data_IF_863237875344
#
_entry.id   IF_863237875344
#
_cell.length_a   1.000
_cell.length_b   1.000
_cell.length_c   1.000
_cell.angle_alpha   90.00
_cell.angle_beta   90.00
_cell.angle_gamma   90.00
#
_symmetry.space_group_name_H-M   'P 1'
#
loop_
_entity.id
_entity.type
_entity.pdbx_description
1 polymer ?
#
# COMPACT_ATOMS: atom_id res chain seq x y z
N UNK A 1 30.64 0.08 5.88
CA UNK A 1 29.67 0.32 6.67
C UNK A 1 29.83 0.66 7.81
N UNK A 2 29.65 1.41 8.56
CA UNK A 2 29.18 2.78 9.87
C UNK A 2 28.41 1.81 10.29
N UNK A 3 27.78 1.02 11.12
CA UNK A 3 26.52 0.93 11.68
C UNK A 3 26.39 1.77 12.80
N UNK A 4 25.24 2.38 12.66
CA UNK A 4 24.70 3.39 14.03
C UNK A 4 24.67 2.22 14.55
N UNK A 5 24.71 2.59 16.59
CA UNK A 5 24.61 2.04 17.50
C UNK A 5 23.57 2.10 18.25
N UNK A 6 22.85 1.10 19.09
CA UNK A 6 21.73 1.36 19.37
C UNK A 6 21.87 2.03 21.10
N UNK A 7 21.55 2.95 20.96
CA UNK A 7 21.03 3.96 22.35
C UNK A 7 21.16 3.23 23.43
N UNK A 8 20.87 1.91 23.99
CA UNK A 8 20.64 1.18 24.98
C UNK A 8 19.93 -0.18 24.76
N UNK A 9 20.67 -1.30 24.60
CA UNK A 9 19.94 -2.29 24.32
C UNK A 9 19.37 -3.36 25.60
N UNK A 10 18.24 -2.92 26.13
CA UNK A 10 17.38 -3.33 27.12
C UNK A 10 16.52 -4.27 26.90
N UNK A 11 16.53 -4.75 25.51
CA UNK A 11 15.36 -5.64 24.87
C UNK A 11 16.26 -6.25 23.99
N UNK A 12 15.02 -7.28 23.57
CA UNK A 12 15.88 -8.35 22.34
C UNK A 12 15.83 -7.87 21.15
N UNK A 13 16.90 -7.68 20.80
CA UNK A 13 16.77 -7.11 19.22
C UNK A 13 16.46 -7.93 18.24
N UNK A 14 15.18 -7.02 17.30
CA UNK A 14 14.84 -7.39 16.01
C UNK A 14 15.87 -6.76 14.64
N UNK A 15 16.31 -7.57 14.01
CA UNK A 15 16.91 -7.79 12.51
C UNK A 15 15.50 -7.59 11.77
N UNK A 16 14.60 -6.42 11.26
CA UNK A 16 13.63 -5.80 10.10
C UNK A 16 14.31 -5.60 9.08
N UNK A 17 14.21 -6.37 7.91
CA UNK A 17 14.62 -5.98 6.45
C UNK A 17 13.47 -5.58 5.56
N UNK A 18 13.55 -4.48 5.04
CA UNK A 18 12.37 -4.25 4.30
C UNK A 18 12.99 -3.24 2.89
N UNK A 19 13.23 -3.88 2.10
CA UNK A 19 14.13 -3.60 0.86
C UNK A 19 13.78 -1.72 0.44
N UNK A 20 12.66 -1.54 -0.11
CA UNK A 20 12.15 -0.77 -0.84
C UNK A 20 10.93 0.39 0.32
N UNK A 21 11.05 1.56 -0.54
CA UNK A 21 10.14 2.54 -0.36
C UNK A 21 8.77 2.17 0.45
N UNK A 22 8.12 1.29 -0.65
CA UNK A 22 7.00 0.84 -0.71
C UNK A 22 6.83 -0.51 0.70
N UNK A 23 7.87 -1.30 0.71
CA UNK A 23 8.08 -1.87 2.17
C UNK A 23 7.87 -1.46 3.42
N UNK A 24 8.85 -0.49 3.31
CA UNK A 24 9.00 0.52 4.47
C UNK A 24 7.73 0.86 5.23
N UNK A 25 6.84 1.76 4.23
CA UNK A 25 5.72 2.52 3.95
C UNK A 25 4.96 1.17 4.80
N UNK A 26 4.72 0.10 3.99
CA UNK A 26 3.95 -1.21 4.16
C UNK A 26 4.07 -2.08 5.75
N UNK A 27 5.03 -1.85 6.06
CA UNK A 27 5.82 -2.46 7.53
C UNK A 27 5.47 -1.54 8.16
N UNK A 28 5.19 -0.06 8.06
CA UNK A 28 4.84 1.01 9.39
C UNK A 28 4.28 0.10 10.71
N UNK A 29 3.04 -0.03 10.20
CA UNK A 29 1.96 -0.94 11.51
C UNK A 29 2.48 -1.65 12.24
N UNK A 30 3.34 -2.77 11.51
CA UNK A 30 4.44 -3.97 11.99
C UNK A 30 4.93 -3.43 13.06
N UNK A 31 5.61 -2.51 12.49
CA UNK A 31 7.36 -2.33 12.95
C UNK A 31 6.62 -1.26 14.32
N UNK A 32 5.27 -0.54 14.02
CA UNK A 32 5.36 0.44 15.76
C UNK A 32 5.01 -0.45 16.29
N UNK A 33 4.08 -1.52 16.31
CA UNK A 33 3.51 -2.78 16.93
C UNK A 33 5.17 -3.41 17.92
N UNK A 34 5.87 -3.67 17.29
CA UNK A 34 6.97 -4.38 18.06
C UNK A 34 7.96 -4.01 18.55
N UNK A 35 7.83 -2.48 18.00
CA UNK A 35 9.15 -1.55 18.72
C UNK A 35 8.90 -1.14 20.25
N UNK A 36 7.44 -0.75 20.60
CA UNK A 36 6.64 -1.48 21.88
C UNK A 36 7.79 -2.54 23.06
N UNK A 37 7.71 -3.47 21.85
CA UNK A 37 8.49 -5.01 23.14
C UNK A 37 9.84 -5.15 22.62
N UNK A 38 10.40 -4.58 21.55
CA UNK A 38 11.70 -5.20 21.30
C UNK A 38 12.69 -3.81 20.45
N UNK A 39 13.89 -4.23 20.74
CA UNK A 39 14.74 -3.02 20.29
C UNK A 39 14.87 -3.43 18.50
N UNK A 40 14.96 -2.17 17.80
CA UNK A 40 14.78 -2.83 16.56
C UNK A 40 15.68 -1.81 15.74
N UNK A 41 16.35 -2.57 14.77
CA UNK A 41 17.40 -2.66 13.82
C UNK A 41 16.47 -2.51 12.28
N UNK A 42 16.16 -1.77 11.89
CA UNK A 42 15.38 -1.64 10.13
C UNK A 42 16.82 -1.58 9.32
N UNK A 43 16.62 -2.13 8.26
CA UNK A 43 17.60 -2.13 6.83
C UNK A 43 16.94 -2.35 6.03
N UNK A 44 17.30 -1.16 5.00
CA UNK A 44 16.90 -1.09 3.31
C UNK A 44 17.77 -0.48 2.42
N UNK A 45 17.68 -1.36 1.37
CA UNK A 45 18.32 -1.27 0.13
C UNK A 45 18.59 -0.19 -1.13
N UNK A 46 17.09 1.30 -0.38
CA UNK A 46 17.00 1.80 -1.93
C UNK A 46 17.17 3.49 -0.75
N UNK A 47 17.78 4.47 -1.47
CA UNK A 47 17.81 5.62 -0.23
C UNK A 47 16.80 6.23 -0.33
N UNK A 48 15.58 6.22 -1.53
CA UNK A 48 14.49 6.65 -0.85
C UNK A 48 13.71 6.00 0.01
N UNK A 49 13.96 4.64 0.66
CA UNK A 49 13.41 3.78 1.78
C UNK A 49 14.19 4.16 2.73
N UNK A 50 15.47 4.55 2.38
CA UNK A 50 16.24 4.98 4.07
C UNK A 50 15.63 6.66 4.39
N UNK A 51 15.76 7.33 3.54
CA UNK A 51 14.95 8.48 3.85
C UNK A 51 13.52 8.42 4.59
N UNK A 52 12.78 7.58 3.64
CA UNK A 52 10.91 7.62 4.86
C UNK A 52 11.03 6.93 5.65
N UNK A 53 12.21 5.75 5.87
CA UNK A 53 12.67 5.34 7.33
C UNK A 53 12.60 5.84 8.14
N UNK A 54 13.65 6.81 8.48
CA UNK A 54 13.96 7.99 9.02
C UNK A 54 12.81 9.07 8.83
N UNK A 55 12.32 9.06 8.76
CA UNK A 55 11.01 10.26 8.95
C UNK A 55 10.00 10.02 9.59
N UNK A 56 9.44 8.58 9.36
CA UNK A 56 8.48 7.80 9.87
C UNK A 56 8.56 6.54 11.07
N UNK A 57 9.78 6.77 11.33
CA UNK A 57 10.35 5.73 12.43
C UNK A 57 10.74 7.09 13.95
N UNK A 58 10.67 6.02 15.23
CA UNK A 58 11.21 7.14 16.52
C UNK A 58 12.84 7.22 16.23
N UNK A 59 13.15 7.70 16.39
CA UNK A 59 14.62 8.19 17.03
C UNK A 59 15.55 6.66 18.06
N UNK A 60 14.51 5.94 18.45
CA UNK A 60 15.19 5.10 18.76
C UNK A 60 15.69 3.81 18.30
N UNK A 61 14.54 3.83 17.05
CA UNK A 61 15.06 2.60 16.08
C UNK A 61 16.57 2.89 15.54
N UNK A 62 16.37 2.03 15.41
CA UNK A 62 17.85 2.03 14.05
C UNK A 62 18.14 1.74 12.76
N UNK A 63 18.27 2.93 11.77
CA UNK A 63 18.34 2.75 10.47
C UNK A 63 19.24 2.68 9.72
N UNK A 64 19.71 1.87 9.20
CA UNK A 64 21.02 1.66 7.90
C UNK A 64 20.60 0.77 6.69
N UNK A 65 21.25 1.33 5.93
CA UNK A 65 21.28 0.48 4.33
C UNK A 65 21.61 -1.52 4.67
N UNK A 66 21.07 -2.20 3.91
CA UNK A 66 21.37 -3.11 4.21
C UNK A 66 22.58 -3.53 3.28
N UNK A 67 23.34 -5.16 4.51
CA UNK A 67 24.69 -5.37 4.12
C UNK A 67 23.93 -6.18 1.94
N UNK A 68 25.34 -6.31 2.01
CA UNK A 68 25.42 -7.05 0.68
C UNK A 68 25.14 -8.16 1.17
N UNK A 69 24.02 -9.00 0.28
CA UNK A 69 24.07 -10.38 0.46
C UNK A 69 25.15 -11.25 0.05
N UNK A 70 26.15 -11.02 1.22
CA UNK A 70 27.66 -11.77 1.02
C UNK A 70 27.91 -11.89 2.51
N UNK A 71 28.30 -13.22 2.47
CA UNK A 71 28.88 -14.08 3.65
C UNK A 71 29.48 -12.93 4.74
N UNK A 72 30.46 -12.12 4.51
CA UNK A 72 31.15 -11.42 5.39
C UNK A 72 30.36 -10.00 5.65
N UNK A 73 29.72 -9.46 4.82
CA UNK A 73 29.23 -8.55 5.84
C UNK A 73 28.07 -9.02 6.25
N UNK A 74 27.13 -9.50 5.98
CA UNK A 74 26.23 -10.29 6.49
C UNK A 74 26.28 -10.63 7.68
N UNK A 75 27.50 -11.46 7.98
CA UNK A 75 28.39 -11.65 9.39
C UNK A 75 28.92 -10.58 10.21
N UNK A 76 29.01 -9.70 9.39
CA UNK A 76 29.40 -8.10 10.35
C UNK A 76 28.30 -7.57 10.97
N UNK A 77 26.93 -7.82 10.19
CA UNK A 77 25.90 -7.22 11.10
C UNK A 77 25.52 -8.07 12.24
N UNK A 78 25.63 -9.21 12.05
CA UNK A 78 25.20 -10.06 12.95
C UNK A 78 25.83 -10.28 14.01
N UNK A 79 27.31 -9.93 14.12
CA UNK A 79 28.13 -10.12 14.93
C UNK A 79 28.06 -8.66 15.48
N UNK A 80 27.47 -7.70 14.91
CA UNK A 80 27.59 -6.47 15.99
C UNK A 80 26.68 -6.26 16.36
N UNK A 81 24.63 -6.31 15.78
CA UNK A 81 23.73 -6.39 16.29
C UNK A 81 23.67 -7.32 17.39
N UNK A 82 23.99 -8.40 17.11
CA UNK A 82 23.48 -9.93 17.84
C UNK A 82 21.69 -9.85 17.64
N UNK A 83 21.40 -9.98 16.47
CA UNK A 83 19.46 -10.18 16.47
C UNK A 83 19.45 -11.25 17.35
N UNK A 84 18.61 -11.35 17.99
CA UNK A 84 17.45 -12.12 18.66
C UNK A 84 16.71 -12.90 17.65
N UNK A 85 16.29 -12.66 16.88
CA UNK A 85 15.38 -13.05 15.10
C UNK A 85 15.65 -11.84 14.40
N UNK A 86 15.74 -12.34 12.99
CA UNK A 86 15.58 -11.78 11.70
C UNK A 86 14.21 -11.78 11.38
N UNK A 87 13.47 -10.69 10.34
CA UNK A 87 11.64 -10.02 10.05
C UNK A 87 12.34 -9.76 8.41
N UNK A 88 12.36 -10.83 7.65
CA UNK A 88 12.10 -10.18 6.22
C UNK A 88 10.72 -9.87 5.38
N UNK A 89 10.48 -8.69 5.23
CA UNK A 89 9.55 -8.62 4.83
C UNK A 89 9.20 -8.77 3.14
N UNK A 90 8.17 -9.31 2.42
CA UNK A 90 7.61 -9.61 1.09
C UNK A 90 9.03 -10.35 0.67
N UNK A 91 8.92 -10.10 -0.92
CA UNK A 91 9.37 -10.96 -1.51
C UNK A 91 11.19 -11.69 -1.43
N UNK A 92 11.66 -11.09 -0.59
CA UNK A 92 13.38 -11.08 -0.13
C UNK A 92 13.65 -11.99 0.08
N UNK A 93 14.36 -13.02 -0.92
CA UNK A 93 15.01 -14.15 -0.63
C UNK A 93 16.79 -13.99 -0.96
N UNK A 94 16.83 -13.69 0.22
CA UNK A 94 18.50 -13.21 0.47
C UNK A 94 19.47 -14.60 1.24
N UNK A 95 20.25 -15.35 0.04
CA UNK A 95 20.86 -16.63 0.63
C UNK A 95 21.83 -16.80 1.75
N UNK A 96 22.36 -15.66 1.34
CA UNK A 96 23.43 -15.57 2.69
C UNK A 96 23.08 -15.22 4.41
N UNK A 97 22.03 -14.05 4.40
CA UNK A 97 21.30 -13.68 4.99
C UNK A 97 20.70 -14.93 6.35
N UNK A 98 19.79 -15.74 4.69
CA UNK A 98 19.16 -16.93 5.59
C UNK A 98 19.97 -17.98 6.41
N UNK A 99 21.01 -18.63 5.14
CA UNK A 99 22.42 -19.50 5.93
C UNK A 99 22.84 -18.93 7.11
N UNK A 100 23.49 -17.61 7.13
CA UNK A 100 24.31 -17.64 8.18
C UNK A 100 23.25 -17.09 9.49
N UNK A 101 22.31 -16.70 9.16
CA UNK A 101 21.47 -16.69 10.41
C UNK A 101 21.43 -18.38 10.95
N UNK A 102 20.22 -19.37 9.80
CA UNK A 102 21.07 -20.52 10.21
C UNK A 102 21.46 -21.00 11.09
N UNK A 103 23.08 -20.68 10.63
CA UNK A 103 24.66 -21.07 11.51
C UNK A 103 24.30 -20.46 12.92
N UNK A 104 24.08 -19.32 13.02
CA UNK A 104 23.82 -19.01 14.43
C UNK A 104 22.86 -19.25 14.96
N UNK A 105 21.73 -19.89 14.78
CA UNK A 105 20.56 -20.06 15.48
C UNK A 105 19.90 -19.14 16.00
N UNK A 106 19.83 -18.03 14.62
CA UNK A 106 18.81 -16.74 14.67
C UNK A 106 17.93 -17.02 14.33
N UNK A 107 16.35 -17.08 14.44
CA UNK A 107 15.29 -17.21 14.01
C UNK A 107 15.02 -16.39 12.97
N UNK A 108 14.45 -17.07 11.78
CA UNK A 108 14.55 -15.78 10.81
C UNK A 108 12.96 -16.16 10.33
N UNK A 109 11.72 -14.91 10.28
CA UNK A 109 10.44 -14.84 9.50
C UNK A 109 10.29 -14.12 8.62
N UNK A 110 9.22 -15.04 7.58
CA UNK A 110 8.80 -14.25 6.18
C UNK A 110 7.96 -13.43 6.35
N UNK A 111 7.84 -11.82 6.20
CA UNK A 111 6.48 -11.79 6.68
C UNK A 111 6.31 -10.97 5.69
N UNK A 112 4.54 -11.20 5.63
CA UNK A 112 3.78 -10.42 4.43
C UNK A 112 3.86 -10.93 3.32
N UNK A 113 4.91 -12.63 3.01
CA UNK A 113 5.11 -13.08 1.73
C UNK A 113 3.97 -13.22 0.64
N UNK A 114 5.02 -12.55 -0.39
CA UNK A 114 4.31 -12.34 -1.22
C UNK A 114 5.64 -13.10 -2.72
N UNK A 115 5.05 -13.73 -3.60
CA UNK A 115 5.92 -14.17 -4.79
C UNK A 115 4.75 -14.17 -6.07
N UNK A 116 5.42 -13.13 -6.86
CA UNK A 116 4.82 -13.11 -8.27
C UNK A 116 4.92 -13.90 -8.83
N UNK A 117 4.20 -14.26 -10.19
CA UNK A 117 4.15 -15.89 -10.96
C UNK A 117 5.97 -15.27 -12.13
N UNK A 118 6.04 -14.23 -11.88
CA UNK A 118 6.90 -13.79 -12.89
C UNK A 118 8.23 -13.95 -11.89
N UNK A 119 8.22 -13.79 -10.50
CA UNK A 119 9.45 -13.89 -9.82
C UNK A 119 9.40 -15.49 -9.45
N UNK A 120 8.61 -16.53 -9.17
CA UNK A 120 8.27 -17.51 -9.02
C UNK A 120 8.85 -18.13 -10.46
N UNK A 121 8.36 -17.88 -11.35
CA UNK A 121 9.60 -18.54 -12.78
C UNK A 121 11.10 -18.33 -12.25
N UNK A 122 11.73 -17.48 -11.95
CA UNK A 122 12.82 -17.17 -11.96
C UNK A 122 13.63 -17.42 -10.80
N UNK A 123 13.12 -17.48 -9.50
CA UNK A 123 12.95 -18.53 -8.55
C UNK A 123 13.28 -19.99 -9.14
N UNK A 124 12.20 -20.54 -9.56
CA UNK A 124 11.81 -21.80 -10.18
C UNK A 124 13.44 -22.23 -10.66
N UNK A 125 14.15 -21.86 -11.69
CA UNK A 125 14.94 -22.04 -12.61
C UNK A 125 16.51 -22.44 -11.92
N UNK A 126 16.24 -21.92 -10.77
CA UNK A 126 17.57 -22.07 -9.58
C UNK A 126 17.02 -22.93 -8.00
N UNK A 127 15.76 -23.38 -8.46
CA UNK A 127 14.69 -24.08 -7.52
C UNK A 127 16.40 -25.16 -6.48
N UNK A 128 16.52 -25.77 -6.99
CA UNK A 128 17.74 -26.77 -6.81
C UNK A 128 18.89 -26.10 -5.63
N UNK A 129 19.05 -25.18 -5.72
CA UNK A 129 20.23 -24.21 -5.02
C UNK A 129 19.12 -23.54 -3.88
N UNK A 130 18.24 -23.23 -4.00
CA UNK A 130 17.37 -22.24 -3.13
C UNK A 130 16.44 -22.81 -2.30
N UNK A 131 16.38 -24.57 -2.24
CA UNK A 131 15.18 -25.40 -1.49
C UNK A 131 15.77 -25.44 -0.31
N UNK A 132 16.90 -25.86 -0.24
CA UNK A 132 17.78 -25.89 0.70
C UNK A 132 18.05 -24.59 1.95
N UNK A 133 17.75 -23.73 0.88
CA UNK A 133 18.49 -22.45 1.79
C UNK A 133 16.91 -21.93 2.42
N UNK A 134 15.66 -22.18 1.93
CA UNK A 134 14.44 -21.94 2.24
C UNK A 134 13.41 -22.37 3.32
N UNK A 135 14.06 -23.72 3.16
CA UNK A 135 14.11 -24.53 4.64
C UNK A 135 14.40 -24.57 5.84
N UNK A 136 15.55 -23.46 5.65
CA UNK A 136 16.09 -22.87 7.25
C UNK A 136 15.60 -21.49 6.99
N UNK A 137 14.33 -21.37 6.76
CA UNK A 137 13.35 -20.22 7.31
C UNK A 137 12.32 -20.84 8.22
N UNK A 138 12.79 -20.20 9.14
CA UNK A 138 11.87 -20.80 10.26
C UNK A 138 10.22 -20.81 10.57
N UNK A 139 9.71 -19.60 10.11
CA UNK A 139 8.26 -19.41 9.56
C UNK A 139 8.05 -18.66 8.47
N UNK A 140 6.84 -18.66 7.89
CA UNK A 140 6.55 -17.48 6.69
C UNK A 140 5.24 -17.50 7.16
N UNK A 141 4.79 -15.97 6.70
CA UNK A 141 3.52 -15.65 7.23
C UNK A 141 3.21 -14.86 5.41
N UNK A 142 2.50 -15.28 4.78
CA UNK A 142 2.43 -15.34 3.23
C UNK A 142 1.02 -14.40 2.99
N UNK A 143 0.75 -13.64 2.64
CA UNK A 143 -0.57 -12.91 2.11
C UNK A 143 -2.10 -14.00 1.27
N UNK A 144 -1.76 -14.72 0.48
CA UNK A 144 -2.78 -15.64 -0.09
C UNK A 144 -2.23 -17.42 -0.10
N UNK A 145 -3.40 -18.11 -0.74
CA UNK A 145 -2.96 -19.55 -0.77
C UNK A 145 -2.37 -19.47 -2.12
N UNK A 146 -2.68 -18.73 -3.23
CA UNK A 146 -1.81 -18.78 -4.28
C UNK A 146 -0.13 -18.19 -4.09
N UNK A 147 0.35 -17.80 -3.26
CA UNK A 147 1.52 -17.46 -2.54
C UNK A 147 2.06 -18.31 -1.86
N UNK A 148 1.43 -18.94 -0.75
CA UNK A 148 1.98 -20.34 -0.11
C UNK A 148 2.14 -20.83 -1.00
N UNK A 149 1.19 -21.64 -1.61
CA UNK A 149 1.48 -22.83 -3.18
C UNK A 149 2.94 -22.81 -3.80
N UNK A 150 3.24 -21.40 -4.22
CA UNK A 150 4.47 -20.63 -5.01
C UNK A 150 5.50 -21.09 -4.19
N UNK A 151 5.46 -20.77 -3.17
CA UNK A 151 6.46 -20.64 -2.29
C UNK A 151 6.76 -22.45 -1.28
N UNK A 152 5.84 -23.31 -1.22
CA UNK A 152 5.98 -24.65 -1.08
C UNK A 152 6.69 -25.46 -2.18
N UNK A 153 6.19 -25.16 -3.64
CA UNK A 153 6.91 -25.86 -4.39
C UNK A 153 8.25 -25.14 -4.81
N UNK A 154 9.09 -23.95 -4.41
CA UNK A 154 10.24 -23.72 -4.37
C UNK A 154 11.17 -24.20 -2.91
N UNK A 155 10.09 -25.02 -1.70
CA UNK A 155 11.13 -25.95 -0.74
C UNK A 155 10.82 -25.13 0.69
N UNK A 156 9.80 -24.53 1.17
CA UNK A 156 9.56 -23.87 2.22
C UNK A 156 8.71 -25.27 2.55
N UNK A 157 8.66 -25.39 3.86
CA UNK A 157 8.17 -26.63 4.62
C UNK A 157 6.42 -26.32 4.75
N UNK A 158 5.25 -27.45 4.65
CA UNK A 158 4.66 -26.84 4.68
C UNK A 158 3.59 -26.86 6.51
N UNK A 159 4.54 -27.08 7.29
CA UNK A 159 4.33 -26.86 8.73
C UNK A 159 5.14 -25.39 9.15
N UNK A 160 5.36 -24.98 8.25
CA UNK A 160 5.90 -23.75 8.40
C UNK A 160 6.23 -22.59 7.50
N UNK A 161 4.70 -22.78 7.28
CA UNK A 161 3.58 -21.61 6.02
C UNK A 161 2.15 -21.47 6.57
N UNK A 162 2.18 -20.07 6.57
CA UNK A 162 0.70 -20.01 7.17
C UNK A 162 -0.04 -18.88 6.25
N UNK A 163 -1.18 -18.99 6.05
CA UNK A 163 -2.16 -17.88 5.72
C UNK A 163 -2.56 -16.62 5.80
N UNK A 164 -2.17 -15.72 6.30
CA UNK A 164 -2.50 -14.36 7.06
C UNK A 164 -3.18 -13.20 7.11
N UNK A 165 -2.97 -13.17 5.46
CA UNK A 165 -3.63 -11.71 4.18
C UNK A 165 -1.94 -11.06 4.57
N UNK A 166 -2.42 -9.85 3.91
CA UNK A 166 -1.79 -8.81 3.33
C UNK A 166 -1.45 -7.44 5.15
N UNK A 167 -0.66 -7.71 5.75
CA UNK A 167 -0.13 -6.48 6.44
C UNK A 167 -0.56 -5.28 6.58
N UNK A 168 -0.87 -5.16 4.94
CA UNK A 168 -0.78 -3.22 4.54
C UNK A 168 -2.42 -3.29 5.14
N UNK A 169 -3.12 -3.59 4.97
CA UNK A 169 -4.67 -3.61 5.52
C UNK A 169 -4.34 -2.92 7.08
N UNK A 170 -3.41 -3.27 7.61
CA UNK A 170 -3.74 -2.66 9.12
C UNK A 170 -2.81 -1.23 9.17
N UNK A 171 -3.71 -0.58 8.22
CA UNK A 171 -3.94 1.13 8.40
C UNK A 171 -4.82 1.44 9.64
N UNK A 172 -4.07 1.93 10.45
CA UNK A 172 -4.95 2.77 11.57
C UNK A 172 -5.12 3.75 11.08
N UNK A 173 -6.79 3.82 11.06
CA UNK A 173 -7.71 4.81 10.77
C UNK A 173 -8.07 5.79 11.74
N UNK A 174 -7.63 5.47 13.05
CA UNK A 174 -7.37 6.26 14.56
C UNK A 174 -7.32 7.49 15.07
N UNK A 175 -6.60 8.02 14.23
CA UNK A 175 -6.31 9.58 13.58
C UNK A 175 -6.50 10.16 12.52
N UNK A 176 -7.05 9.42 11.83
CA UNK A 176 -7.89 10.82 10.15
C UNK A 176 -8.65 11.13 10.79
N UNK A 177 -8.63 12.85 10.89
CA UNK A 177 -9.62 13.40 10.56
C UNK A 177 -10.91 13.77 9.12
N UNK A 178 -11.61 13.11 8.87
CA UNK A 178 -12.04 13.30 7.95
C UNK A 178 -12.68 15.53 7.48
N UNK A 179 -12.01 15.26 6.17
CA UNK A 179 -12.72 16.39 5.94
C UNK A 179 -14.07 17.43 6.24
N UNK A 180 -14.30 18.34 6.87
CA UNK A 180 -15.95 19.14 6.72
C UNK A 180 -16.17 19.69 5.38
N UNK A 181 -17.00 18.98 4.84
CA UNK A 181 -17.55 19.69 3.83
C UNK A 181 -19.04 19.28 3.46
N UNK A 182 -19.58 19.70 2.39
CA UNK A 182 -20.69 19.00 1.63
C UNK A 182 -20.49 17.41 1.38
N UNK A 183 -21.49 16.70 1.15
CA UNK A 183 -21.28 15.40 0.17
C UNK A 183 -20.05 15.69 -0.64
N UNK A 184 -19.30 14.87 -0.92
CA UNK A 184 -18.63 14.65 -2.48
C UNK A 184 -18.10 13.28 -2.70
N UNK A 185 -18.06 13.18 -4.00
CA UNK A 185 -17.33 12.05 -5.08
C UNK A 185 -15.83 12.31 -4.94
N UNK A 186 -15.16 11.41 -5.01
CA UNK A 186 -13.49 11.55 -4.72
C UNK A 186 -13.25 11.24 -5.79
N UNK A 187 -11.98 11.94 -6.95
CA UNK A 187 -11.28 10.83 -7.94
C UNK A 187 -9.92 10.92 -7.24
N UNK A 188 -9.87 9.68 -6.82
CA UNK A 188 -8.05 9.45 -6.05
C UNK A 188 -7.32 9.17 -6.76
N UNK A 189 -5.46 10.06 -6.73
CA UNK A 189 -4.73 9.59 -7.23
C UNK A 189 -4.50 9.18 -8.91
N UNK A 190 -5.95 10.28 -9.44
CA UNK A 190 -5.81 10.44 -10.93
C UNK A 190 -4.54 10.55 -11.39
N UNK A 191 -4.52 10.01 -12.99
CA UNK A 191 -3.76 10.26 -14.24
C UNK A 191 -4.29 10.91 -15.42
N UNK A 192 -3.81 11.47 -16.51
CA UNK A 192 -4.01 12.20 -17.31
C UNK A 192 -5.24 11.39 -18.71
N UNK A 193 -6.02 11.66 -18.37
CA UNK A 193 -7.38 11.46 -18.97
C UNK A 193 -8.51 10.86 -18.66
N UNK A 194 -8.37 9.91 -17.28
CA UNK A 194 -9.08 9.82 -15.74
C UNK A 194 -10.27 11.04 -15.50
N UNK A 195 -9.16 12.03 -15.87
CA UNK A 195 -10.03 13.45 -14.99
C UNK A 195 -10.73 13.69 -15.76
N UNK A 196 -10.72 13.74 -16.94
CA UNK A 196 -11.49 14.18 -18.38
C UNK A 196 -12.64 13.26 -18.12
N UNK A 197 -13.02 11.55 -18.13
CA UNK A 197 -13.79 11.10 -17.73
C UNK A 197 -14.42 11.12 -16.38
N UNK A 198 -14.18 11.58 -15.19
CA UNK A 198 -14.60 11.91 -14.00
C UNK A 198 -15.68 13.21 -14.54
N UNK A 199 -14.85 14.54 -14.85
CA UNK A 199 -15.46 15.92 -15.44
C UNK A 199 -17.04 15.48 -16.33
N UNK A 200 -16.62 14.54 -17.11
CA UNK A 200 -18.01 14.44 -18.12
C UNK A 200 -18.92 13.47 -17.43
N UNK A 201 -18.53 12.34 -16.55
CA UNK A 201 -19.45 11.46 -15.77
C UNK A 201 -20.06 12.41 -14.34
N UNK A 202 -19.31 13.11 -13.85
CA UNK A 202 -20.41 14.15 -13.20
C UNK A 202 -21.26 15.24 -13.73
N UNK A 203 -20.93 15.87 -14.95
CA UNK A 203 -21.72 16.57 -16.08
C UNK A 203 -22.65 16.44 -16.19
N UNK A 204 -23.06 14.74 -16.37
CA UNK A 204 -24.03 13.81 -16.85
C UNK A 204 -25.16 13.52 -15.42
N UNK A 205 -24.42 13.44 -14.55
CA UNK A 205 -25.06 12.88 -12.81
C UNK A 205 -26.45 13.65 -12.80
N UNK A 206 -27.62 13.31 -12.47
CA UNK A 206 -28.67 13.95 -12.36
C UNK A 206 -29.04 15.07 -11.18
N UNK A 207 -27.99 14.06 -10.37
CA UNK A 207 -28.12 14.34 -8.65
C UNK A 207 -26.95 15.44 -8.75
N UNK A 208 -25.88 15.57 -9.31
CA UNK A 208 -24.83 16.36 -9.45
C UNK A 208 -24.95 17.81 -8.03
N UNK A 209 -26.45 18.57 -8.46
CA UNK A 209 -26.43 19.22 -7.53
C UNK A 209 -26.23 19.04 -6.01
N UNK A 210 -26.29 18.07 -5.47
CA UNK A 210 -25.90 17.81 -4.20
C UNK A 210 -24.88 17.05 -3.70
N UNK A 211 -23.64 16.79 -4.57
CA UNK A 211 -22.61 16.63 -4.60
C UNK A 211 -21.63 17.33 -5.03
N UNK A 212 -20.65 17.62 -4.43
CA UNK A 212 -18.90 18.24 -4.67
C UNK A 212 -18.54 16.96 -6.30
N UNK A 213 -17.62 17.50 -6.50
CA UNK A 213 -16.94 16.67 -7.16
C UNK A 213 -15.22 16.86 -6.65
N UNK A 214 -14.27 16.12 -5.81
CA UNK A 214 -13.01 16.20 -5.72
C UNK A 214 -12.12 15.29 -6.71
N UNK A 215 -10.93 16.13 -6.52
CA UNK A 215 -9.86 15.68 -8.02
C UNK A 215 -8.69 15.83 -6.94
N UNK A 216 -7.86 14.68 -6.94
CA UNK A 216 -6.91 14.57 -6.49
C UNK A 216 -5.99 14.00 -7.32
N UNK A 217 -4.67 15.17 -7.84
CA UNK A 217 -4.85 14.06 -9.12
C UNK A 217 -2.76 13.59 -8.67
N UNK A 218 -2.33 12.35 -9.11
CA UNK A 218 -1.11 11.79 -8.66
C UNK A 218 -0.10 12.38 -8.70
N UNK A 219 -0.34 13.59 -9.45
CA UNK A 219 1.23 14.88 -9.77
C UNK A 219 0.41 16.35 -9.31
N UNK A 220 0.70 16.53 -7.78
CA UNK A 220 -0.12 17.69 -7.72
C UNK A 220 -0.01 19.34 -8.75
N UNK A 221 1.18 19.30 -8.84
CA UNK A 221 1.70 20.18 -10.61
C UNK A 221 0.80 20.88 -11.51
N UNK A 222 -0.39 19.47 -11.15
CA UNK A 222 -1.13 19.13 -12.31
C UNK A 222 -2.74 19.88 -12.09
N UNK A 223 -3.17 20.27 -10.73
CA UNK A 223 -3.69 21.05 -10.40
C UNK A 223 -4.26 21.98 -10.97
N UNK A 224 -3.71 22.91 -11.56
CA UNK A 224 -3.62 24.13 -12.19
C UNK A 224 -4.43 24.02 -13.46
N UNK A 225 -3.91 23.12 -14.33
CA UNK A 225 -4.57 22.47 -15.32
C UNK A 225 -5.93 21.95 -15.51
N UNK A 226 -5.71 21.01 -14.37
CA UNK A 226 -7.26 20.18 -14.63
C UNK A 226 -8.08 21.09 -13.82
N UNK A 227 -8.55 22.44 -13.01
CA UNK A 227 -9.07 23.27 -12.28
C UNK A 227 -9.89 23.92 -14.20
N UNK A 228 -8.62 24.36 -14.80
CA UNK A 228 -9.03 25.27 -16.09
C UNK A 228 -9.84 24.20 -16.93
N UNK A 229 -9.74 22.66 -16.93
CA UNK A 229 -10.40 21.91 -17.61
C UNK A 229 -12.08 21.84 -17.11
N UNK A 230 -11.69 21.92 -15.98
CA UNK A 230 -13.00 22.08 -14.93
C UNK A 230 -14.19 23.19 -15.65
N UNK A 231 -13.45 24.20 -15.29
CA UNK A 231 -13.68 25.59 -15.88
C UNK A 231 -14.50 25.67 -17.62
N UNK A 232 -13.33 25.22 -18.54
CA UNK A 232 -13.80 25.07 -19.41
C UNK A 232 -15.04 23.94 -20.42
N UNK A 233 -15.58 23.06 -19.27
CA UNK A 233 -16.81 22.05 -19.20
C UNK A 233 -17.88 22.73 -18.35
N UNK A 234 -17.45 24.12 -17.90
CA UNK A 234 -18.58 24.88 -17.10
C UNK A 234 -18.86 24.75 -16.03
N UNK A 235 -18.21 24.28 -15.16
CA UNK A 235 -18.05 23.55 -13.73
C UNK A 235 -17.54 25.15 -13.18
N UNK A 236 -18.01 25.10 -11.75
CA UNK A 236 -17.10 26.13 -10.82
C UNK A 236 -16.11 25.19 -9.85
N UNK A 237 -15.06 25.93 -10.41
CA UNK A 237 -13.61 24.71 -10.22
C UNK A 237 -12.76 25.92 -9.21
N UNK A 238 -12.28 25.19 -7.84
CA UNK A 238 -11.48 26.11 -6.70
C UNK A 238 -10.19 25.06 -7.03
N UNK A 239 -9.10 25.70 -6.41
CA UNK A 239 -8.31 24.66 -6.03
C UNK A 239 -8.40 24.34 -4.46
N UNK A 240 -7.86 23.46 -4.00
CA UNK A 240 -8.07 23.09 -2.20
C UNK A 240 -7.55 24.00 -1.10
N UNK A 241 -6.41 24.79 -1.87
CA UNK A 241 -4.93 25.28 -0.91
C UNK A 241 -5.96 27.67 -0.77
N UNK A 242 -6.58 27.22 -1.71
CA UNK A 242 -7.87 28.86 -1.91
C UNK A 242 -8.86 28.20 -2.10
N UNK A 243 -9.58 27.38 -1.49
CA UNK A 243 -11.00 26.89 -1.03
C UNK A 243 -11.78 28.31 0.18
N UNK A 244 -12.36 29.61 -0.71
CA UNK A 244 -12.76 30.18 0.11
C UNK A 244 -14.23 30.56 0.43
N UNK A 245 -14.91 29.39 -0.40
CA UNK A 245 -16.53 29.53 -0.65
C UNK A 245 -17.20 28.41 -0.72
N UNK A 246 -18.12 28.26 -0.10
CA UNK A 246 -18.72 26.73 -0.31
C UNK A 246 -19.28 26.88 -2.20
N UNK A 247 -19.29 27.82 -2.64
CA UNK A 247 -19.81 28.52 -4.19
C UNK A 247 -18.93 27.57 -5.41
N UNK A 248 -18.50 26.40 -4.97
CA UNK A 248 -17.82 25.86 -6.34
C UNK A 248 -19.00 24.44 -6.80
N UNK A 249 -18.53 23.46 -7.43
CA UNK A 249 -18.95 22.26 -8.21
C UNK A 249 -17.49 21.43 -8.32
N UNK A 250 -16.47 21.79 -7.94
CA UNK A 250 -15.36 21.10 -8.65
C UNK A 250 -13.75 21.54 -7.81
N UNK A 251 -13.61 21.11 -6.72
CA UNK A 251 -12.61 20.95 -5.94
C UNK A 251 -11.40 19.98 -6.33
N UNK A 252 -9.94 20.60 -6.90
CA UNK A 252 -8.78 19.74 -7.40
C UNK A 252 -7.83 20.05 -6.23
N UNK A 253 -7.27 19.24 -5.68
CA UNK A 253 -6.51 19.18 -4.39
C UNK A 253 -5.16 19.15 -5.10
N UNK A 254 -4.41 20.20 -4.57
CA UNK A 254 -3.18 21.06 -4.77
C UNK A 254 -2.16 20.80 -3.94
N UNK A 255 -2.34 20.32 -2.72
CA UNK A 255 -1.70 19.68 -2.05
C UNK A 255 -1.19 18.03 -1.58
N UNK A 256 -0.33 17.88 -1.00
CA UNK A 256 0.07 15.91 -0.75
C UNK A 256 -0.64 16.47 0.94
N UNK A 257 -0.95 14.64 0.85
CA UNK A 257 -1.24 14.46 2.23
C UNK A 257 -2.36 14.50 2.81
N UNK A 258 -3.41 14.99 2.15
CA UNK A 258 -4.78 15.02 2.16
C UNK A 258 -5.84 13.56 1.90
N UNK A 259 -5.11 13.01 1.11
CA UNK A 259 -5.73 11.99 0.63
C UNK A 259 -6.59 10.71 1.44
N UNK A 260 -6.27 10.50 3.23
CA UNK A 260 -6.54 9.63 3.92
C UNK A 260 -7.98 10.76 4.37
N UNK A 261 -7.96 11.89 4.50
CA UNK A 261 -8.86 12.54 5.24
C UNK A 261 -10.08 12.83 4.63
N UNK A 262 -9.73 12.81 2.89
CA UNK A 262 -10.93 12.90 1.52
C UNK A 262 -11.69 11.48 1.70
N UNK A 263 -11.00 10.20 1.97
CA UNK A 263 -11.28 9.12 1.65
C UNK A 263 -12.06 9.04 2.80
N UNK A 264 -11.68 9.51 4.33
CA UNK A 264 -12.41 9.36 5.53
C UNK A 264 -13.70 10.12 5.07
N UNK A 265 -14.42 10.75 4.39
CA UNK A 265 -15.37 12.12 4.36
C UNK A 265 -16.13 11.60 2.91
N UNK A 266 -15.46 10.96 1.93
CA UNK A 266 -16.07 10.77 0.60
C UNK A 266 -17.13 9.94 0.58
N UNK A 267 -18.60 10.35 0.17
CA UNK A 267 -19.60 9.60 0.01
C UNK A 267 -18.88 8.24 -1.26
N UNK A 268 -17.71 8.38 -1.68
CA UNK A 268 -17.34 7.42 -2.56
C UNK A 268 -16.35 7.58 -3.31
N UNK A 269 -15.19 7.04 -3.42
CA UNK A 269 -14.35 6.79 -4.82
C UNK A 269 -13.95 5.90 -5.81
N UNK A 270 -13.23 7.05 -6.44
CA UNK A 270 -12.84 6.15 -7.70
C UNK A 270 -11.41 6.44 -7.76
N UNK A 271 -10.70 5.24 -7.40
CA UNK A 271 -9.02 4.67 -7.59
C UNK A 271 -8.48 4.79 -8.98
N UNK A 272 -7.65 6.20 -9.05
CA UNK A 272 -7.10 6.39 -10.54
C UNK A 272 -5.72 5.72 -11.27
N UNK A 273 -5.52 5.35 -12.16
CA UNK A 273 -4.15 4.78 -12.75
C UNK A 273 -4.63 3.83 -13.32
N UNK A 274 -6.22 3.40 -13.22
CA UNK A 274 -7.11 2.17 -13.31
C UNK A 274 -8.06 2.33 -14.97
N UNK A 275 -8.38 3.59 -15.13
CA UNK A 275 -8.88 3.21 -16.29
C UNK A 275 -7.58 3.73 -16.99
N UNK A 276 -6.90 4.49 -16.98
CA UNK A 276 -5.54 4.24 -17.96
C UNK A 276 -4.32 3.19 -17.70
N UNK A 277 -3.74 2.63 -18.13
CA UNK A 277 -2.77 1.56 -18.20
C UNK A 277 -1.90 1.82 -17.40
N UNK A 278 -2.01 2.49 -16.18
CA UNK A 278 -0.76 3.24 -15.06
C UNK A 278 -0.89 1.68 -13.99
N UNK A 279 -1.86 0.40 -14.45
CA UNK A 279 -1.87 -0.69 -13.23
C UNK A 279 -2.72 -0.38 -11.59
N UNK A 280 -2.84 0.93 -11.54
CA UNK A 280 -4.02 1.07 -10.28
C UNK A 280 -3.57 1.75 -9.57
N UNK A 281 -3.76 2.11 -8.27
CA UNK A 281 -3.51 2.33 -7.56
C UNK A 281 -4.02 1.60 -5.95
N UNK A 282 -3.60 1.75 -4.85
CA UNK A 282 -3.92 1.13 -3.66
C UNK A 282 -4.92 1.09 -2.96
N UNK A 283 -5.40 0.06 -3.08
CA UNK A 283 -7.32 0.15 -2.26
C UNK A 283 -7.49 -0.20 -1.08
N UNK A 284 -6.71 -0.41 -0.88
CA UNK A 284 -6.36 -0.84 1.34
C UNK A 284 -6.76 0.77 1.90
N UNK A 285 -6.46 1.48 1.69
CA UNK A 285 -6.57 2.63 1.99
C UNK A 285 -8.10 3.53 1.96
N UNK A 286 -8.95 3.52 0.85
CA UNK A 286 -9.96 4.01 0.79
C UNK A 286 -11.06 2.69 1.75
N UNK A 287 -10.83 1.26 1.59
CA UNK A 287 -11.45 0.05 2.17
C UNK A 287 -11.15 0.54 3.80
N UNK A 288 -9.90 0.62 3.91
CA UNK A 288 -9.85 1.20 5.37
C UNK A 288 -10.73 2.11 6.28
N UNK A 289 -10.97 3.32 5.31
CA UNK A 289 -11.39 4.44 6.11
C UNK A 289 -12.66 4.36 5.46
N UNK A 290 -13.30 3.27 4.74
CA UNK A 290 -14.88 2.58 4.96
C UNK A 290 -15.35 3.48 3.55
N UNK A 291 -14.68 4.38 2.83
CA UNK A 291 -14.93 5.01 1.27
C UNK A 291 -15.53 3.69 0.56
N UNK A 292 -16.87 3.85 -0.43
CA UNK A 292 -17.05 2.53 -1.47
C UNK A 292 -16.05 2.95 -2.71
N UNK A 293 -15.80 2.11 -3.35
CA UNK A 293 -14.40 1.88 -4.38
C UNK A 293 -15.21 1.94 -5.53
N UNK A 294 -14.59 2.35 -6.98
CA UNK A 294 -14.67 2.06 -8.02
C UNK A 294 -13.07 2.24 -8.50
N UNK A 295 -12.77 1.14 -9.38
CA UNK A 295 -12.20 1.02 -10.08
C UNK A 295 -12.07 0.77 -11.61
N UNK A 296 -11.31 1.47 -12.63
CA UNK A 296 -10.84 0.60 -13.90
C UNK A 296 -10.57 -0.34 -13.88
N UNK A 297 -10.64 -1.00 -15.35
CA UNK A 297 -9.80 -2.42 -15.93
C UNK A 297 -8.20 -2.40 -15.62
N UNK A 298 -7.55 -1.39 -15.58
CA UNK A 298 -6.12 -1.88 -15.52
C UNK A 298 -5.40 -1.72 -14.15
N UNK A 299 -4.84 -2.87 -13.10
CA UNK A 299 -4.94 -3.41 -11.87
C UNK A 299 -3.81 -4.08 -11.70
N UNK A 300 -2.99 -4.33 -12.78
CA UNK A 300 -1.86 -5.09 -12.46
C UNK A 300 -0.65 -4.54 -11.59
N UNK A 301 -0.48 -3.39 -11.20
CA UNK A 301 -0.16 -3.26 -9.45
C UNK A 301 -0.65 -4.05 -8.49
N UNK A 302 -1.85 -4.25 -8.70
CA UNK A 302 -2.83 -4.83 -7.35
C UNK A 302 -4.09 -5.81 -7.54
N UNK A 303 -3.10 -6.75 -8.78
CA UNK A 303 -4.35 -7.77 -9.24
C UNK A 303 -4.38 -8.71 -7.97
N UNK A 304 -4.08 -9.40 -7.04
CA UNK A 304 -4.52 -10.39 -6.01
C UNK A 304 -5.48 -9.45 -5.19
N UNK A 305 -5.18 -8.31 -4.94
CA UNK A 305 -6.31 -7.51 -4.40
C UNK A 305 -7.64 -7.20 -4.44
N UNK A 306 -7.43 -7.11 -6.12
CA UNK A 306 -8.49 -6.18 -6.18
C UNK A 306 -9.36 -7.32 -6.77
N UNK A 307 -8.82 -9.01 -6.93
CA UNK A 307 -9.39 -9.89 -7.36
C UNK A 307 -10.52 -10.33 -5.98
N UNK A 308 -9.88 -10.21 -4.59
CA UNK A 308 -10.30 -10.30 -3.78
C UNK A 308 -11.46 -9.35 -3.33
N UNK A 309 -11.53 -8.07 -3.52
CA UNK A 309 -12.46 -7.22 -3.27
C UNK A 309 -13.69 -7.53 -4.17
N UNK A 310 -13.59 -8.16 -6.23
CA UNK A 310 -14.20 -8.19 -6.69
C UNK A 310 -15.27 -9.27 -6.47
N UNK A 311 -14.60 -10.46 -5.71
CA UNK A 311 -15.02 -11.81 -5.62
C UNK A 311 -15.92 -11.41 -3.86
N UNK A 312 -15.58 -10.29 -3.18
CA UNK A 312 -16.14 -10.08 -2.10
C UNK A 312 -17.59 -9.27 -2.15
N UNK A 313 -17.63 -8.59 -3.22
CA UNK A 313 -18.19 -7.10 -3.79
C UNK A 313 -18.05 -6.19 -3.05
N UNK A 314 -16.42 -6.53 -2.52
CA UNK A 314 -16.03 -4.71 -1.99
C UNK A 314 -15.34 -3.37 -2.65
N UNK A 315 -16.06 -3.50 -4.03
CA UNK A 315 -15.52 -2.76 -5.23
C UNK A 315 -16.21 -2.89 -6.27
N UNK A 316 -16.47 -1.56 -7.34
CA UNK A 316 -17.01 -2.24 -8.61
C UNK A 316 -16.27 -2.11 -9.73
N UNK A 317 -15.73 -2.23 -10.46
CA UNK A 317 -15.13 -2.36 -11.94
C UNK A 317 -15.66 -1.73 -12.90
N UNK A 318 -15.03 -0.93 -13.64
CA UNK A 318 -15.81 -0.46 -14.71
C UNK A 318 -14.94 0.35 -15.84
N UNK A 319 -15.25 -0.13 -17.14
CA UNK A 319 -14.23 0.13 -18.32
C UNK A 319 -14.17 0.89 -19.10
N UNK A 320 -15.97 1.91 -18.86
CA UNK A 320 -16.25 3.22 -20.08
C UNK A 320 -16.50 4.36 -18.98
N UNK A 321 -17.10 5.23 -19.62
CA UNK A 321 -17.57 6.66 -18.80
C UNK A 321 -18.79 6.38 -18.48
N UNK A 322 -19.49 5.12 -19.38
CA UNK A 322 -20.53 5.06 -18.86
C UNK A 322 -21.18 3.98 -17.72
N UNK A 323 -20.35 3.04 -17.70
CA UNK A 323 -20.08 2.63 -16.46
C UNK A 323 -19.86 2.96 -15.29
N UNK A 324 -18.96 3.86 -15.56
CA UNK A 324 -18.57 4.84 -14.17
C UNK A 324 -19.74 5.78 -13.93
N UNK A 325 -20.70 6.16 -14.70
CA UNK A 325 -21.76 7.04 -14.30
C UNK A 325 -22.62 6.61 -13.39
N UNK A 326 -22.66 5.03 -14.20
CA UNK A 326 -23.86 4.09 -13.63
C UNK A 326 -23.19 3.76 -12.50
N UNK A 327 -21.92 3.44 -11.56
CA UNK A 327 -21.21 3.01 -10.72
C UNK A 327 -21.40 3.84 -10.00
N UNK A 328 -21.22 5.23 -10.25
CA UNK A 328 -21.39 6.64 -9.08
C UNK A 328 -23.29 6.70 -9.23
N UNK A 329 -23.97 6.79 -9.99
CA UNK A 329 -25.76 6.54 -9.48
C UNK A 329 -25.65 5.72 -8.50
N UNK A 330 -25.39 4.32 -8.87
CA UNK A 330 -25.38 3.23 -7.69
C UNK A 330 -25.24 3.26 -6.09
N UNK A 331 -24.23 4.15 -6.49
CA UNK A 331 -23.52 4.25 -4.83
C UNK A 331 -24.08 5.46 -4.02
N UNK A 332 -24.41 6.49 -4.42
CA UNK A 332 -25.21 7.71 -4.55
C UNK A 332 -26.69 7.61 -3.94
N UNK A 333 -27.28 6.76 -5.10
CA UNK A 333 -28.60 6.76 -4.75
C UNK A 333 -29.15 6.17 -3.94
N UNK A 334 -28.32 4.95 -3.05
CA UNK A 334 -28.93 3.87 -2.18
C UNK A 334 -27.71 4.10 -1.29
N UNK A 335 -27.36 4.74 -0.26
CA UNK A 335 -26.02 5.02 0.94
C UNK A 335 -26.30 3.57 1.47
N UNK A 336 -27.42 2.84 1.41
CA UNK A 336 -26.88 1.28 2.47
C UNK A 336 -26.29 0.43 1.21
N UNK A 337 -26.95 0.34 -0.14
CA UNK A 337 -25.28 0.10 -0.62
C UNK A 337 -24.09 0.15 -0.55
N UNK A 338 -23.79 1.68 -0.45
CA UNK A 338 -22.45 2.15 -0.47
C UNK A 338 -21.92 1.27 0.73
N UNK A 339 -22.45 1.76 2.13
CA UNK A 339 -21.79 1.38 3.19
C UNK A 339 -21.82 -0.36 3.08
N UNK A 340 -22.47 -1.09 2.91
CA UNK A 340 -22.35 -2.39 2.68
C UNK A 340 -21.08 -2.58 1.63
N UNK A 341 -20.70 -2.31 0.71
CA UNK A 341 -19.69 -2.44 0.02
C UNK A 341 -18.24 -1.75 1.01
N UNK A 342 -18.48 -0.62 1.67
CA UNK A 342 -17.45 0.01 1.94
C UNK A 342 -17.30 -0.97 3.69
N UNK A 343 -18.23 -1.87 3.90
CA UNK A 343 -18.25 -2.81 4.91
C UNK A 343 -17.37 -4.20 4.44
N UNK A 344 -17.82 -4.70 3.62
CA UNK A 344 -17.13 -5.58 3.14
C UNK A 344 -15.39 -5.72 2.63
N UNK A 345 -15.55 -4.17 2.29
CA UNK A 345 -13.74 -3.83 1.75
C UNK A 345 -12.89 -3.79 2.89
N UNK A 346 -13.86 -3.10 4.14
CA UNK A 346 -12.71 -3.36 5.81
C UNK A 346 -12.45 -5.24 5.67
#
# INVERSE_FOLDING_TARGET
YNFSQLKQANKKIIWFHAVSLGEVIGSQALINKLAKHFDMVITTSTPTGLRRAKEIFPENIVINYAPWDFVFFVNRLLNFYKPDAILIFETEIWPSMISQASKKNIPLYLMNGRLSHKSYRAYAMSSWLLKDILKKITFSFVQTSKHKDRFLKLGINEDSIEVVGSVKFDISSANTKPVKTAPFILGASTHPGEEEILLNAFNRLESRKHFKLFICPRHTERAAEISRQATIKGFRSQLFSNLSSEDYDVCIIDSIGLLPSLYAASSMSFVGGSLVPRGGHNLIEPAALGSPIIIGPHTFNFEDIVEQFLNNKACIKVTSEDELLAAIDFFIGDLKIAEQYAHRAK
#
